data_IF_909420205360
#
_entry.id   IF_909420205360
#
_cell.length_a   1.000
_cell.length_b   1.000
_cell.length_c   1.000
_cell.angle_alpha   90.00
_cell.angle_beta   90.00
_cell.angle_gamma   90.00
#
_symmetry.space_group_name_H-M   'P 1'
#
loop_
_entity.id
_entity.type
_entity.pdbx_description
1 polymer ?
#
# COMPACT_ATOMS: atom_id res chain seq x y z
N UNK A 1 15.28 3.76 5.40
CA UNK A 1 14.47 3.14 4.65
C UNK A 1 14.65 2.31 3.12
N UNK A 2 15.35 2.28 2.28
CA UNK A 2 14.90 1.63 1.40
C UNK A 2 14.76 -0.12 2.01
N UNK A 3 15.07 -0.55 2.92
CA UNK A 3 14.68 -2.23 3.41
C UNK A 3 13.67 -2.31 3.76
N UNK A 4 13.28 -0.84 4.44
CA UNK A 4 10.92 -0.74 4.67
C UNK A 4 10.37 -0.61 3.44
N UNK A 5 10.88 0.05 2.42
CA UNK A 5 10.10 0.16 1.02
C UNK A 5 10.23 -0.96 0.49
N UNK A 6 11.11 -1.88 0.79
CA UNK A 6 11.74 -3.11 -0.09
C UNK A 6 10.52 -4.02 1.20
N UNK A 7 10.20 -4.28 1.95
CA UNK A 7 9.11 -4.91 2.94
C UNK A 7 7.88 -4.47 2.91
N UNK A 8 7.37 -3.47 2.41
CA UNK A 8 6.26 -2.71 2.28
C UNK A 8 5.78 -3.13 0.61
N UNK A 9 6.26 -3.17 -0.18
CA UNK A 9 6.17 -3.68 -1.27
C UNK A 9 5.93 -5.16 -1.62
N UNK A 10 6.94 -5.83 -0.60
CA UNK A 10 6.35 -7.58 -0.78
C UNK A 10 5.36 -7.71 0.33
N UNK A 11 5.14 -7.05 0.87
CA UNK A 11 3.92 -7.20 1.82
C UNK A 11 3.02 -7.05 0.88
N UNK A 12 2.71 -5.86 0.11
CA UNK A 12 1.45 -5.56 -0.41
C UNK A 12 1.83 -6.20 -2.16
N UNK A 13 2.78 -7.15 -1.89
CA UNK A 13 3.11 -7.59 -3.74
C UNK A 13 2.79 -7.14 -4.54
N UNK A 14 3.57 -5.79 -4.78
CA UNK A 14 3.58 -4.85 -5.48
C UNK A 14 5.08 -5.04 -6.33
N UNK A 15 5.10 -4.42 -7.59
CA UNK A 15 6.56 -4.47 -8.11
C UNK A 15 6.60 -2.79 -8.18
N UNK A 16 7.68 -2.48 -8.33
CA UNK A 16 8.18 -1.34 -8.54
C UNK A 16 7.70 -0.06 -9.36
N UNK A 17 7.31 -0.66 -10.44
CA UNK A 17 6.44 -0.21 -11.58
C UNK A 17 5.26 0.57 -10.93
N UNK A 18 3.90 -0.84 -10.60
CA UNK A 18 3.46 -0.25 -9.35
C UNK A 18 3.45 0.64 -8.46
N UNK A 19 4.27 0.91 -7.72
CA UNK A 19 4.45 1.67 -6.45
C UNK A 19 4.90 3.68 -7.13
N UNK A 20 5.92 3.31 -8.54
CA UNK A 20 6.35 4.43 -9.23
C UNK A 20 4.75 5.26 -9.93
N UNK A 21 3.84 4.31 -10.52
CA UNK A 21 2.68 5.00 -11.13
C UNK A 21 1.88 5.13 -9.69
N UNK A 22 1.58 4.45 -8.74
CA UNK A 22 0.65 5.23 -7.56
C UNK A 22 0.90 6.06 -6.75
N UNK A 23 2.26 6.53 -6.83
CA UNK A 23 3.18 7.72 -6.67
C UNK A 23 3.30 8.65 -7.75
N UNK A 24 2.70 8.34 -8.35
CA UNK A 24 3.05 9.41 -9.45
C UNK A 24 4.41 10.02 -9.84
N UNK A 25 5.65 8.82 -9.77
CA UNK A 25 7.41 8.86 -9.91
C UNK A 25 7.65 7.98 -10.45
N UNK A 26 8.81 8.68 -11.16
CA UNK A 26 9.38 7.99 -12.69
C UNK A 26 10.37 7.09 -11.94
N UNK A 27 9.89 6.04 -12.67
CA UNK A 27 11.11 4.97 -12.31
C UNK A 27 12.36 4.98 -12.08
N UNK A 28 13.35 6.09 -12.58
CA UNK A 28 15.00 6.55 -12.87
C UNK A 28 14.51 7.25 -11.55
N UNK A 29 13.77 7.82 -10.69
CA UNK A 29 13.98 8.67 -9.66
C UNK A 29 13.44 7.93 -8.93
N UNK A 30 12.47 6.56 -8.48
CA UNK A 30 12.18 5.86 -7.11
C UNK A 30 13.71 4.89 -7.05
N UNK A 31 14.24 4.98 -8.19
CA UNK A 31 15.26 3.62 -8.42
C UNK A 31 16.74 4.56 -7.69
N UNK A 32 17.17 5.74 -8.08
CA UNK A 32 17.91 7.09 -7.08
C UNK A 32 17.50 7.02 -6.06
N UNK A 33 16.27 7.02 -5.59
CA UNK A 33 15.84 7.14 -4.11
C UNK A 33 16.03 6.00 -2.93
N UNK A 34 15.70 5.04 -3.95
CA UNK A 34 16.19 3.34 -3.19
C UNK A 34 17.06 2.68 -3.21
N UNK A 35 18.60 3.86 -4.22
CA UNK A 35 19.92 3.65 -4.37
C UNK A 35 20.58 4.77 -3.01
N UNK A 36 20.23 5.33 -2.91
CA UNK A 36 20.54 6.48 -2.56
C UNK A 36 19.86 6.95 -0.97
N UNK A 37 19.35 6.87 -0.32
CA UNK A 37 18.98 7.35 0.65
C UNK A 37 19.28 8.38 1.52
N UNK A 38 20.61 8.74 1.67
CA UNK A 38 21.01 9.73 2.17
C UNK A 38 21.31 10.68 1.00
N UNK A 39 20.74 10.80 0.15
CA UNK A 39 19.83 12.26 -0.60
C UNK A 39 18.76 12.74 -0.01
N UNK A 40 18.70 14.43 0.48
CA UNK A 40 18.04 15.13 0.57
C UNK A 40 16.81 14.85 -0.27
N UNK A 41 15.26 14.34 0.60
CA UNK A 41 14.76 13.69 -0.40
C UNK A 41 13.52 15.27 -0.17
N UNK A 42 13.32 15.65 -1.46
CA UNK A 42 12.26 17.00 -1.45
C UNK A 42 11.25 16.15 -0.86
N UNK A 43 10.04 17.34 -0.44
CA UNK A 43 8.69 17.17 0.01
C UNK A 43 7.97 16.49 -0.63
N UNK A 44 8.07 16.96 -1.73
CA UNK A 44 7.38 16.77 -2.88
C UNK A 44 7.43 15.36 -2.97
N UNK A 45 8.65 14.91 -3.13
CA UNK A 45 9.36 13.16 -3.32
C UNK A 45 8.62 12.18 -2.27
N UNK A 46 8.62 12.84 -1.03
CA UNK A 46 8.25 12.10 0.19
C UNK A 46 6.75 11.69 0.23
N UNK A 47 5.88 12.78 -0.28
CA UNK A 47 4.41 12.32 -0.39
C UNK A 47 4.41 11.29 -1.30
N UNK A 48 4.70 11.63 -2.74
CA UNK A 48 4.91 10.65 -3.93
C UNK A 48 5.31 9.15 -3.38
N UNK A 49 5.96 9.07 -2.69
CA UNK A 49 6.50 7.54 -2.14
C UNK A 49 5.36 7.46 -1.42
N UNK A 50 4.91 7.95 -0.39
CA UNK A 50 4.22 7.48 0.14
C UNK A 50 2.61 7.61 0.05
N UNK A 51 2.16 8.28 -0.90
CA UNK A 51 1.68 7.78 -2.15
C UNK A 51 1.30 5.88 -2.27
N UNK A 52 2.29 6.15 -3.16
CA UNK A 52 3.29 5.05 -4.02
C UNK A 52 2.62 3.78 -3.56
N UNK A 53 3.27 3.65 -1.75
CA UNK A 53 3.22 2.61 -0.93
C UNK A 53 2.06 2.43 -0.19
N UNK A 54 1.48 3.46 -0.04
CA UNK A 54 0.32 3.36 0.96
C UNK A 54 0.04 3.94 2.27
N UNK A 55 1.79 4.56 2.76
CA UNK A 55 2.03 4.61 3.86
C UNK A 55 1.25 6.13 4.21
N UNK A 56 0.94 6.26 5.99
CA UNK A 56 0.41 7.33 5.78
C UNK A 56 1.47 8.94 6.17
N UNK A 57 0.86 9.93 5.46
CA UNK A 57 1.04 11.27 5.05
C UNK A 57 2.52 11.68 6.51
N UNK A 58 3.63 11.53 6.23
CA UNK A 58 5.15 11.98 7.13
C UNK A 58 5.69 10.67 7.64
N UNK A 59 5.35 9.51 6.74
CA UNK A 59 5.85 8.30 7.56
C UNK A 59 7.14 8.27 7.01
N UNK A 60 7.53 8.67 5.75
CA UNK A 60 8.69 8.79 4.55
C UNK A 60 9.90 9.38 6.07
N UNK A 61 9.72 10.12 6.58
CA UNK A 61 10.11 11.12 7.91
C UNK A 61 10.46 10.20 9.13
N UNK A 62 9.46 9.63 9.71
CA UNK A 62 9.76 9.10 10.68
C UNK A 62 10.36 7.51 10.11
N UNK A 63 10.67 7.04 9.38
CA UNK A 63 11.41 6.07 8.56
C UNK A 63 12.72 6.74 8.80
N UNK A 64 12.29 7.49 8.39
CA UNK A 64 14.33 8.66 7.98
C UNK A 64 14.77 8.56 9.71
N UNK A 65 14.14 8.47 10.16
CA UNK A 65 14.06 9.31 11.90
C UNK A 65 14.56 7.70 12.67
N UNK A 66 15.11 6.42 11.78
CA UNK A 66 14.29 5.03 12.67
C UNK A 66 13.19 4.86 13.47
N UNK A 67 12.10 5.31 12.74
CA UNK A 67 10.89 4.83 13.27
C UNK A 67 10.09 3.80 12.33
N UNK A 68 8.77 3.71 12.37
CA UNK A 68 7.94 2.52 11.61
C UNK A 68 7.12 3.00 11.05
N UNK A 69 6.78 2.69 9.53
CA UNK A 69 5.61 3.11 8.59
C UNK A 69 3.85 2.65 8.84
N UNK A 70 3.41 2.99 8.92
CA UNK A 70 1.89 2.41 8.93
C UNK A 70 1.38 2.78 8.20
N UNK A 71 0.29 1.90 7.07
CA UNK A 71 -0.64 1.98 6.10
C UNK A 71 -1.53 2.43 6.07
N UNK A 72 -1.60 3.89 4.92
CA UNK A 72 -2.95 4.59 5.29
C UNK A 72 -4.64 3.37 5.01
N UNK A 73 -5.16 3.70 5.67
CA UNK A 73 -6.53 2.56 6.20
C UNK A 73 -7.16 3.13 4.91
N UNK A 74 -7.72 2.16 3.78
CA UNK A 74 -8.69 2.87 2.80
C UNK A 74 -9.76 3.19 4.00
N UNK A 75 -10.00 4.33 3.77
CA UNK A 75 -11.39 5.30 4.51
C UNK A 75 -12.44 4.74 3.85
N UNK A 76 -13.28 4.01 4.22
CA UNK A 76 -14.40 3.99 3.87
C UNK A 76 -15.49 5.47 3.86
N UNK A 77 -15.21 6.35 2.91
CA UNK A 77 -16.35 7.22 3.13
C UNK A 77 -17.80 6.86 3.55
N UNK A 78 -18.35 6.47 4.65
CA UNK A 78 -19.32 6.07 4.93
C UNK A 78 -20.65 6.58 4.05
N UNK A 79 -20.67 8.01 3.55
CA UNK A 79 -21.45 8.27 2.49
C UNK A 79 -21.66 7.95 1.69
N UNK A 80 -20.48 7.59 0.57
CA UNK A 80 -19.96 7.32 -0.75
C UNK A 80 -19.53 5.65 -0.87
N UNK A 81 -19.62 5.25 -0.24
CA UNK A 81 -19.14 3.67 -0.23
C UNK A 81 -20.02 2.77 -1.04
N UNK A 82 -19.80 2.30 -1.71
CA UNK A 82 -20.82 1.35 -2.59
C UNK A 82 -21.20 -0.28 -2.06
N UNK A 83 -22.03 -0.84 -1.93
CA UNK A 83 -22.37 -2.13 -1.27
C UNK A 83 -20.80 -2.72 -1.29
N UNK A 84 -20.77 -2.98 -2.63
CA UNK A 84 -19.23 -3.85 -2.78
C UNK A 84 -17.80 -3.22 -2.52
N UNK A 85 -17.70 -1.99 -1.90
CA UNK A 85 -16.35 -1.61 -1.51
C UNK A 85 -16.56 -1.54 -0.02
N UNK A 86 -18.10 -1.57 0.57
CA UNK A 86 -17.63 -1.91 2.32
C UNK A 86 -17.92 -3.32 2.18
N UNK A 87 -18.33 -4.42 1.25
CA UNK A 87 -18.07 -5.81 1.51
C UNK A 87 -16.73 -5.97 1.55
N UNK A 88 -16.27 -5.58 0.13
CA UNK A 88 -14.53 -5.89 -0.20
C UNK A 88 -13.86 -5.53 1.50
N UNK A 89 -13.91 -4.25 1.44
CA UNK A 89 -13.32 -4.25 3.09
C UNK A 89 -13.17 -4.80 4.41
N UNK A 90 -14.94 -5.18 4.45
CA UNK A 90 -14.98 -6.25 5.52
C UNK A 90 -14.57 -7.38 5.30
N UNK A 91 -14.70 -8.13 4.06
CA UNK A 91 -13.67 -9.30 3.37
C UNK A 91 -12.25 -9.25 3.55
N UNK A 92 -11.53 -8.24 3.69
CA UNK A 92 -10.10 -8.02 3.67
C UNK A 92 -9.54 -7.86 5.12
N UNK A 93 -10.49 -7.10 5.86
CA UNK A 93 -10.48 -7.32 7.42
C UNK A 93 -10.77 -8.54 7.96
N UNK A 94 -11.38 -9.55 7.93
CA UNK A 94 -11.56 -10.41 8.01
C UNK A 94 -10.88 -11.47 7.73
N UNK A 95 -9.94 -11.45 6.52
CA UNK A 95 -9.01 -12.11 5.81
C UNK A 95 -7.50 -12.05 6.60
N UNK A 96 -7.25 -10.57 7.11
CA UNK A 96 -6.40 -10.81 8.25
C UNK A 96 -6.45 -10.82 9.63
N UNK A 97 -7.45 -10.64 10.03
CA UNK A 97 -7.85 -11.39 11.53
C UNK A 97 -7.75 -12.39 11.19
N UNK A 98 -8.21 -13.61 10.16
CA UNK A 98 -8.35 -15.20 10.19
C UNK A 98 -7.48 -15.60 8.62
N UNK A 99 -6.49 -15.73 8.71
CA UNK A 99 -5.29 -15.91 7.18
C UNK A 99 -6.07 -17.25 6.52
N UNK A 100 -7.01 -18.30 7.39
CA UNK A 100 -7.49 -19.67 7.04
C UNK A 100 -9.01 -19.03 6.30
N UNK A 101 -9.51 -18.08 6.09
CA UNK A 101 -10.69 -17.66 5.67
C UNK A 101 -10.46 -17.20 4.21
N UNK A 102 -9.01 -16.74 4.40
CA UNK A 102 -8.71 -16.63 2.54
C UNK A 102 -9.20 -17.58 1.74
N UNK A 103 -9.22 -19.26 2.11
CA UNK A 103 -9.28 -20.04 1.32
C UNK A 103 -10.58 -20.43 1.19
N UNK A 104 -11.56 -19.76 2.33
CA UNK A 104 -12.86 -19.84 2.15
C UNK A 104 -13.61 -18.63 1.26
N UNK A 105 -12.89 -17.41 1.25
CA UNK A 105 -13.45 -16.50 0.17
C UNK A 105 -13.08 -16.98 -1.45
N UNK A 106 -11.64 -17.50 -1.25
CA UNK A 106 -11.38 -18.42 -2.80
C UNK A 106 -12.74 -19.39 -3.71
N UNK A 107 -13.26 -19.81 -2.53
CA UNK A 107 -14.38 -20.88 -3.11
C UNK A 107 -15.56 -20.11 -3.36
N UNK A 108 -15.79 -19.21 -2.24
CA UNK A 108 -17.18 -18.20 -2.68
C UNK A 108 -17.59 -17.02 -3.98
N UNK A 109 -16.12 -16.42 -4.56
CA UNK A 109 -16.00 -16.19 -6.30
C UNK A 109 -16.11 -16.68 -6.79
N UNK A 110 -15.83 -18.05 -6.59
CA UNK A 110 -16.06 -18.69 -7.54
C UNK A 110 -17.82 -19.22 -8.40
N UNK A 111 -18.61 -19.21 -7.36
CA UNK A 111 -20.10 -19.49 -7.40
C UNK A 111 -20.88 -18.36 -7.90
N UNK A 112 -20.59 -17.12 -7.56
CA UNK A 112 -21.07 -16.08 -7.52
C UNK A 112 -21.53 -15.36 -8.77
N UNK A 113 -19.50 -15.47 -9.73
CA UNK A 113 -19.53 -14.64 -10.71
C UNK A 113 -19.97 -15.77 -11.92
N UNK A 114 -20.55 -16.70 -11.96
CA UNK A 114 -20.88 -17.74 -13.03
C UNK A 114 -22.20 -18.06 -13.44
N UNK A 115 -22.78 -16.77 -13.54
CA UNK A 115 -24.28 -17.17 -14.17
C UNK A 115 -24.47 -15.55 -15.01
#
# INVERSE_FOLDING_TARGET
>A
MAALMNRSRIEQKLEWKDIAKRGDISDPTLRRIRNKPESTLTEDAKIRIEDGLGWTPGDVDRVLAGGMYAYRRPMLDAATASVEQVMSFMLDMEARRRPEFRHLLSRIDAQWFTQ
#
